data_IF_555878067116
#
_entry.id   IF_555878067116
#
_cell.length_a   1.000
_cell.length_b   1.000
_cell.length_c   1.000
_cell.angle_alpha   90.00
_cell.angle_beta   90.00
_cell.angle_gamma   90.00
#
_symmetry.space_group_name_H-M   'P 1'
#
loop_
_entity.id
_entity.type
_entity.pdbx_description
1 polymer ?
#
# COMPACT_ATOMS: atom_id res chain seq x y z
N UNK A 1 -24.22 -24.58 17.89
CA UNK A 1 -23.54 -23.80 18.32
C UNK A 1 -22.09 -24.31 18.60
N UNK A 2 -21.00 -23.83 17.51
CA UNK A 2 -19.50 -24.18 18.02
C UNK A 2 -18.79 -23.17 19.26
N UNK A 3 -17.75 -24.06 20.16
CA UNK A 3 -16.91 -23.71 20.60
C UNK A 3 -15.34 -23.68 19.94
N UNK A 4 -14.92 -22.19 20.06
CA UNK A 4 -13.43 -22.26 19.54
C UNK A 4 -12.75 -22.26 20.62
N UNK A 5 -11.49 -23.30 21.11
CA UNK A 5 -10.71 -23.33 22.54
C UNK A 5 -9.44 -22.34 21.37
N UNK A 6 -8.56 -21.51 22.03
CA UNK A 6 -7.70 -21.25 22.28
C UNK A 6 -6.34 -22.06 23.30
N UNK A 7 -5.87 -22.56 23.02
CA UNK A 7 -4.64 -22.75 23.87
C UNK A 7 -3.43 -22.04 23.43
N UNK A 8 -2.58 -21.35 23.99
CA UNK A 8 -1.40 -20.61 23.88
C UNK A 8 -0.58 -21.50 24.55
N UNK A 9 1.24 -21.17 23.86
CA UNK A 9 1.95 -21.81 24.38
C UNK A 9 2.58 -21.74 25.90
N UNK A 10 2.68 -23.05 26.23
CA UNK A 10 3.12 -22.61 28.06
C UNK A 10 4.57 -22.95 28.10
N UNK A 11 5.33 -23.07 28.95
CA UNK A 11 6.51 -23.35 29.37
C UNK A 11 6.72 -24.94 29.62
N UNK A 12 7.62 -25.59 29.22
CA UNK A 12 7.52 -26.92 29.89
C UNK A 12 9.17 -27.61 30.74
N UNK A 13 8.88 -27.93 31.93
CA UNK A 13 9.73 -28.59 32.75
C UNK A 13 11.25 -28.68 32.04
N UNK A 14 12.28 -28.42 32.41
CA UNK A 14 13.38 -28.50 31.49
C UNK A 14 14.50 -27.48 31.48
N UNK A 15 15.27 -27.38 30.30
CA UNK A 15 16.60 -26.59 29.85
C UNK A 15 15.84 -25.29 29.57
N UNK A 16 16.39 -24.24 29.49
CA UNK A 16 16.03 -23.58 28.86
C UNK A 16 15.75 -23.45 27.64
N UNK A 17 14.99 -23.27 26.73
CA UNK A 17 14.94 -23.25 25.14
C UNK A 17 14.53 -21.94 24.70
N UNK A 18 15.78 -21.66 23.65
CA UNK A 18 15.24 -20.02 22.93
C UNK A 18 15.15 -20.24 21.30
N UNK A 19 13.81 -19.61 21.16
CA UNK A 19 13.72 -19.59 19.80
C UNK A 19 13.28 -18.01 19.38
N UNK A 20 14.49 -18.16 17.95
CA UNK A 20 14.41 -16.63 17.29
C UNK A 20 13.98 -16.94 15.90
N UNK A 21 12.93 -15.87 15.02
CA UNK A 21 12.98 -15.73 13.39
C UNK A 21 13.25 -14.69 12.86
N UNK A 22 13.15 -14.63 12.00
CA UNK A 22 12.90 -13.80 10.99
C UNK A 22 12.59 -14.22 9.44
N UNK A 23 11.53 -13.24 8.94
CA UNK A 23 10.87 -13.31 7.75
C UNK A 23 10.77 -12.56 6.98
N UNK A 24 11.56 -12.45 5.78
CA UNK A 24 11.34 -11.57 4.92
C UNK A 24 10.70 -11.72 3.12
N UNK A 25 9.66 -11.06 3.16
CA UNK A 25 8.88 -11.09 2.27
C UNK A 25 8.89 -10.02 1.18
N UNK A 26 8.57 -10.20 0.03
CA UNK A 26 8.03 -9.08 -1.20
C UNK A 26 6.94 -9.19 -1.67
N UNK A 27 5.54 -8.09 -1.25
CA UNK A 27 4.77 -7.92 -1.96
C UNK A 27 4.85 -7.30 -3.14
N UNK A 28 3.91 -8.14 -4.26
CA UNK A 28 4.38 -7.52 -5.59
C UNK A 28 2.66 -7.34 -6.01
N UNK A 29 2.31 -6.33 -7.22
CA UNK A 29 0.96 -6.21 -7.24
C UNK A 29 0.17 -7.84 -8.12
N UNK A 30 -0.28 -8.28 -8.03
CA UNK A 30 -0.74 -10.03 -8.67
C UNK A 30 -1.52 -9.07 -9.55
N UNK A 31 -2.71 -8.08 -10.29
CA UNK A 31 -3.24 -7.69 -11.51
C UNK A 31 -3.64 -6.47 -10.84
N UNK A 32 -3.14 -5.80 -12.41
CA UNK A 32 -3.67 -4.61 -12.65
C UNK A 32 -4.70 -4.43 -13.21
N UNK A 33 -6.08 -3.17 -13.57
CA UNK A 33 -6.42 -3.50 -14.20
C UNK A 33 -6.35 -2.95 -15.56
N UNK A 34 -7.31 -3.30 -16.38
CA UNK A 34 -7.29 -3.59 -17.61
C UNK A 34 -7.55 -2.03 -17.99
N UNK A 35 -7.14 -0.99 -18.35
CA UNK A 35 -7.35 0.33 -18.78
C UNK A 35 -7.08 0.57 -19.89
N UNK A 36 -7.57 1.87 -20.89
CA UNK A 36 -7.29 1.84 -22.26
C UNK A 36 -5.34 2.62 -22.39
N UNK A 37 -4.33 1.84 -23.20
CA UNK A 37 -3.46 2.52 -23.30
C UNK A 37 -3.47 4.11 -23.74
N UNK A 38 -1.88 4.82 -23.84
CA UNK A 38 -2.43 6.26 -24.30
C UNK A 38 -2.79 5.54 -25.25
N UNK A 39 -2.15 5.22 -26.45
CA UNK A 39 -3.06 4.77 -28.10
C UNK A 39 -4.09 5.16 -28.18
N UNK A 40 -4.53 3.37 -27.28
CA UNK A 40 -6.18 2.88 -27.78
C UNK A 40 -7.15 4.31 -26.75
N UNK A 41 -6.61 5.41 -25.38
CA UNK A 41 -7.04 6.44 -25.29
C UNK A 41 -7.00 7.90 -25.99
N UNK A 42 -6.50 7.78 -26.94
CA UNK A 42 -6.05 8.87 -28.39
C UNK A 42 -7.04 8.85 -29.34
N UNK A 43 -7.35 7.26 -29.86
CA UNK A 43 -8.09 6.64 -30.54
C UNK A 43 -9.77 6.93 -30.30
N UNK A 44 -10.19 6.47 -28.51
CA UNK A 44 -10.93 6.60 -28.18
C UNK A 44 -11.84 8.01 -28.33
N UNK A 45 -10.56 9.44 -27.41
CA UNK A 45 -11.43 10.18 -27.18
C UNK A 45 -11.75 11.33 -29.06
N UNK A 46 -10.91 10.94 -30.11
CA UNK A 46 -11.03 11.12 -30.98
C UNK A 46 -12.47 10.53 -31.90
N UNK A 47 -12.67 9.11 -31.38
CA UNK A 47 -13.95 8.88 -32.17
C UNK A 47 -15.12 9.70 -31.61
N UNK A 48 -15.27 9.54 -29.91
CA UNK A 48 -15.99 10.41 -29.24
C UNK A 48 -16.20 11.64 -29.58
N UNK A 49 -14.78 12.59 -30.24
CA UNK A 49 -15.15 14.13 -30.60
C UNK A 49 -15.76 13.64 -32.20
N UNK A 50 -15.14 13.06 -33.11
CA UNK A 50 -16.05 12.60 -34.19
C UNK A 50 -17.22 12.76 -34.31
N UNK A 51 -17.53 11.50 -33.50
CA UNK A 51 -19.41 11.24 -33.17
C UNK A 51 -20.21 12.48 -32.79
N UNK A 52 -19.20 13.67 -32.20
CA UNK A 52 -19.87 14.88 -31.61
C UNK A 52 -19.66 15.95 -33.03
N UNK A 53 -19.39 16.01 -34.15
CA UNK A 53 -18.68 16.87 -34.76
C UNK A 53 -17.61 17.48 -35.03
N UNK A 54 -17.01 17.35 -34.01
CA UNK A 54 -15.84 17.81 -33.73
C UNK A 54 -14.52 17.37 -34.01
N UNK A 55 -13.22 17.94 -34.19
CA UNK A 55 -12.16 17.63 -34.75
C UNK A 55 -11.45 16.77 -33.63
N UNK A 56 -10.32 15.83 -34.31
CA UNK A 56 -9.29 14.98 -33.58
C UNK A 56 -8.89 16.14 -32.18
N UNK A 57 -8.50 15.61 -31.23
CA UNK A 57 -8.33 15.84 -29.97
C UNK A 57 -6.48 15.46 -30.27
N UNK A 58 -6.38 14.38 -30.70
CA UNK A 58 -5.31 13.62 -30.71
C UNK A 58 -4.43 13.37 -31.92
N UNK A 59 -2.89 13.67 -32.46
CA UNK A 59 -2.45 13.01 -33.61
C UNK A 59 -1.02 12.23 -33.25
N UNK A 60 -0.96 10.94 -34.16
CA UNK A 60 -0.01 10.05 -33.96
C UNK A 60 0.68 9.99 -35.10
N UNK A 61 1.61 10.20 -35.00
CA UNK A 61 2.84 10.72 -36.01
C UNK A 61 3.57 9.18 -36.42
N UNK A 62 4.61 9.02 -37.43
CA UNK A 62 5.08 8.06 -37.89
C UNK A 62 5.76 7.22 -36.69
N UNK A 63 6.36 7.90 -36.02
CA UNK A 63 7.42 7.00 -34.70
C UNK A 63 6.40 6.80 -34.02
N UNK A 64 4.97 6.69 -33.66
CA UNK A 64 4.44 6.28 -32.42
C UNK A 64 4.65 7.62 -31.41
N UNK A 65 4.60 8.69 -31.61
CA UNK A 65 4.40 10.07 -30.93
C UNK A 65 3.17 10.27 -31.04
N UNK A 66 2.80 11.12 -29.58
CA UNK A 66 1.01 11.57 -29.67
C UNK A 66 1.37 12.95 -29.35
N UNK A 67 0.70 13.60 -30.44
CA UNK A 67 0.66 15.09 -30.50
C UNK A 67 -0.94 15.23 -29.61
N UNK A 68 -1.00 16.64 -29.22
CA UNK A 68 -1.95 17.32 -28.82
C UNK A 68 -2.72 18.04 -30.16
N UNK A 69 -3.91 18.09 -30.84
CA UNK A 69 -4.84 18.93 -31.49
C UNK A 69 -5.31 20.17 -30.81
N UNK A 70 -5.01 21.40 -31.65
CA UNK A 70 -5.84 22.54 -30.86
C UNK A 70 -7.07 22.66 -31.51
N UNK A 71 -8.13 23.18 -31.28
CA UNK A 71 -9.69 23.53 -31.91
C UNK A 71 -9.94 23.77 -33.35
N UNK A 72 -8.66 24.53 -33.74
CA UNK A 72 -8.47 25.05 -35.07
C UNK A 72 -8.03 23.96 -35.90
N UNK A 73 -7.51 23.10 -35.51
CA UNK A 73 -6.69 21.65 -36.20
C UNK A 73 -5.27 22.04 -36.50
N UNK A 74 -4.82 22.51 -35.27
CA UNK A 74 -3.01 22.88 -35.51
C UNK A 74 -2.64 21.56 -34.57
N UNK A 75 -1.93 21.36 -35.22
CA UNK A 75 -0.98 20.30 -34.63
C UNK A 75 -0.10 20.53 -33.34
N UNK A 76 0.52 20.57 -32.04
CA UNK A 76 1.32 21.36 -31.18
C UNK A 76 3.12 20.33 -31.53
N UNK A 77 3.57 21.49 -31.58
CA UNK A 77 4.95 20.96 -31.64
C UNK A 77 5.71 19.88 -31.06
N UNK A 78 5.26 20.37 -29.60
CA UNK A 78 5.78 19.50 -28.35
C UNK A 78 4.69 18.18 -28.37
N UNK A 79 5.64 16.90 -28.38
CA UNK A 79 5.14 15.62 -28.30
C UNK A 79 4.24 15.45 -26.45
N UNK A 80 3.00 14.56 -26.38
CA UNK A 80 2.70 14.40 -24.75
C UNK A 80 3.52 13.78 -24.14
N UNK A 81 3.22 14.00 -23.07
CA UNK A 81 4.17 12.94 -22.14
C UNK A 81 2.54 12.27 -22.18
N UNK A 82 3.31 10.81 -22.33
CA UNK A 82 2.49 9.28 -22.00
C UNK A 82 2.70 8.32 -20.44
N UNK A 83 1.70 7.64 -20.06
CA UNK A 83 2.04 7.61 -18.75
C UNK A 83 1.06 6.53 -18.74
N UNK A 84 1.59 4.68 -17.74
CA UNK A 84 0.98 4.04 -17.51
C UNK A 84 0.95 4.25 -16.16
N UNK A 85 0.28 4.71 -15.81
CA UNK A 85 -0.19 5.20 -13.92
C UNK A 85 0.09 4.00 -12.96
N UNK A 86 -0.59 2.73 -13.46
CA UNK A 86 -0.31 2.04 -12.20
C UNK A 86 1.04 0.90 -12.63
N UNK A 87 1.85 1.33 -13.08
CA UNK A 87 3.16 0.95 -13.37
C UNK A 87 3.71 2.15 -12.45
N UNK A 88 3.56 3.29 -12.99
CA UNK A 88 4.73 4.49 -11.84
C UNK A 88 3.92 4.16 -10.27
N UNK A 89 2.82 4.21 -10.07
CA UNK A 89 2.44 4.26 -8.86
C UNK A 89 2.50 3.02 -7.90
N UNK A 90 2.50 1.55 -8.62
CA UNK A 90 2.63 0.58 -7.43
C UNK A 90 4.12 0.24 -7.48
N UNK A 91 4.28 -0.11 -6.49
CA UNK A 91 5.75 -0.52 -6.02
C UNK A 91 5.78 -1.83 -5.37
N UNK A 92 6.85 -2.14 -5.13
CA UNK A 92 7.30 -3.81 -4.17
C UNK A 92 6.87 -3.40 -2.86
N UNK A 93 6.51 -3.90 -2.00
CA UNK A 93 6.30 -3.96 -0.46
C UNK A 93 7.26 -4.36 -0.63
N UNK A 94 8.04 -4.81 0.81
CA UNK A 94 9.03 -5.27 1.71
C UNK A 94 8.38 -5.78 3.34
N UNK A 95 8.21 -7.01 3.53
CA UNK A 95 7.37 -7.21 4.89
C UNK A 95 8.74 -7.78 5.65
N UNK A 96 8.61 -7.28 6.79
CA UNK A 96 9.77 -8.50 7.48
C UNK A 96 8.89 -8.80 9.16
N UNK A 97 9.01 -10.05 9.76
CA UNK A 97 8.35 -10.17 10.80
C UNK A 97 9.53 -10.72 11.35
N UNK A 98 9.66 -10.38 12.62
CA UNK A 98 10.92 -10.70 13.40
C UNK A 98 10.12 -11.41 14.84
N UNK A 99 10.49 -12.54 15.73
CA UNK A 99 10.49 -12.96 16.64
C UNK A 99 11.51 -13.58 17.44
N UNK A 100 11.00 -13.46 18.95
CA UNK A 100 12.02 -14.27 19.78
C UNK A 100 11.23 -14.85 20.86
N UNK A 101 11.62 -15.98 21.20
CA UNK A 101 10.67 -16.31 22.54
C UNK A 101 11.90 -16.93 23.43
N UNK A 102 11.52 -17.16 24.40
CA UNK A 102 12.29 -17.89 25.64
C UNK A 102 11.44 -18.94 26.52
N UNK A 103 11.65 -19.95 26.69
CA UNK A 103 10.77 -20.64 27.80
C UNK A 103 11.70 -22.08 28.48
N UNK A 104 11.22 -22.03 29.44
CA UNK A 104 11.75 -23.14 30.12
C UNK A 104 11.33 -23.32 31.34
N UNK A 105 11.49 -24.30 32.46
CA UNK A 105 11.07 -24.46 33.66
C UNK A 105 11.53 -25.31 34.78
N UNK A 106 11.12 -25.48 35.87
CA UNK A 106 11.61 -26.94 36.81
C UNK A 106 10.33 -27.54 36.87
N UNK A 107 10.50 -28.95 38.00
CA UNK A 107 9.07 -29.65 38.28
C UNK A 107 8.23 -28.97 39.08
N UNK A 108 8.44 -27.44 39.51
CA UNK A 108 7.56 -26.97 40.60
C UNK A 108 7.24 -25.35 39.55
N UNK A 109 7.20 -25.58 38.33
CA UNK A 109 7.36 -24.21 37.23
C UNK A 109 7.78 -23.74 36.00
N UNK A 110 7.00 -23.04 35.38
CA UNK A 110 7.67 -22.77 34.23
C UNK A 110 7.41 -21.41 33.79
N UNK A 111 7.75 -20.87 32.68
CA UNK A 111 7.56 -19.94 31.90
C UNK A 111 7.83 -19.70 30.73
N UNK A 112 6.76 -18.64 29.46
CA UNK A 112 7.19 -18.37 28.37
C UNK A 112 6.70 -17.33 28.37
N UNK A 113 8.04 -16.86 27.76
CA UNK A 113 8.07 -15.12 27.18
C UNK A 113 8.31 -14.79 25.36
N UNK A 114 7.62 -14.42 25.35
CA UNK A 114 8.15 -13.57 23.96
C UNK A 114 7.67 -12.60 23.04
N UNK A 115 8.49 -11.69 22.41
CA UNK A 115 8.14 -10.58 21.44
C UNK A 115 8.52 -11.11 20.15
N UNK A 116 7.64 -10.38 19.56
CA UNK A 116 7.28 -10.10 17.91
C UNK A 116 7.25 -8.79 17.56
N UNK A 117 7.58 -8.44 16.43
CA UNK A 117 7.94 -7.32 15.50
C UNK A 117 7.47 -7.35 13.85
N UNK A 118 6.52 -6.75 13.48
CA UNK A 118 5.96 -7.19 12.06
C UNK A 118 6.19 -5.89 11.39
N UNK A 119 6.89 -5.29 10.52
CA UNK A 119 7.11 -4.42 9.36
C UNK A 119 6.39 -4.41 8.15
N UNK A 120 5.60 -4.03 7.67
CA UNK A 120 4.98 -4.12 6.53
C UNK A 120 4.66 -3.07 6.16
N UNK A 121 5.44 -2.78 4.54
CA UNK A 121 5.28 -1.97 3.39
C UNK A 121 3.93 -2.54 2.32
N UNK A 122 3.44 -1.89 2.21
CA UNK A 122 1.96 -2.09 1.09
C UNK A 122 2.58 -2.02 -1.02
N UNK A 123 1.66 -1.84 -1.90
CA UNK A 123 2.20 -1.57 -3.08
C UNK A 123 1.76 -0.71 -3.15
N UNK A 124 0.83 0.61 -2.52
CA UNK A 124 0.55 1.47 -3.02
C UNK A 124 1.84 2.29 -1.95
N UNK A 125 2.11 3.04 -2.49
CA UNK A 125 3.29 4.29 -1.69
C UNK A 125 2.50 4.62 -0.44
N UNK A 126 3.22 5.33 0.85
CA UNK A 126 2.95 5.24 2.00
C UNK A 126 1.91 4.54 2.73
N UNK A 127 1.67 3.38 2.29
CA UNK A 127 1.09 2.37 3.01
C UNK A 127 1.68 1.47 3.77
N UNK A 128 1.58 1.26 5.27
CA UNK A 128 2.50 0.72 5.56
C UNK A 128 1.92 -0.18 7.32
N UNK A 129 1.96 -1.14 7.65
CA UNK A 129 1.68 -1.36 8.88
C UNK A 129 2.38 -2.05 9.48
N UNK A 130 2.50 -1.63 10.85
CA UNK A 130 3.36 -2.09 12.02
C UNK A 130 2.70 -2.45 13.18
N UNK A 131 3.44 -3.42 13.78
CA UNK A 131 3.15 -4.20 14.99
C UNK A 131 4.05 -5.07 15.73
N UNK A 132 4.16 -4.21 17.39
CA UNK A 132 4.08 -5.23 18.10
C UNK A 132 3.70 -6.09 19.28
N UNK A 133 4.25 -6.95 19.51
CA UNK A 133 3.50 -7.91 20.70
C UNK A 133 4.44 -8.24 21.71
N UNK A 134 4.20 -8.37 22.85
CA UNK A 134 4.70 -9.08 23.77
C UNK A 134 3.94 -9.86 24.93
N UNK A 135 4.30 -11.21 25.25
CA UNK A 135 3.70 -12.20 25.83
C UNK A 135 4.50 -12.88 27.26
N UNK A 136 3.58 -12.81 28.41
CA UNK A 136 4.40 -13.27 29.07
C UNK A 136 3.72 -14.27 30.03
N UNK A 137 3.90 -16.27 30.11
CA UNK A 137 2.81 -16.86 30.61
C UNK A 137 4.02 -17.14 31.93
N UNK A 138 3.49 -17.19 33.12
CA UNK A 138 4.62 -17.65 34.12
C UNK A 138 3.42 -18.67 35.25
N UNK A 139 4.11 -20.02 35.46
CA UNK A 139 3.63 -21.12 36.24
C UNK A 139 4.40 -21.40 37.58
N UNK A 140 3.34 -21.12 38.78
CA UNK A 140 4.56 -21.64 39.57
C UNK A 140 3.72 -22.14 40.72
N UNK A 141 4.10 -23.81 41.16
CA UNK A 141 3.62 -24.10 42.02
C UNK A 141 4.30 -23.83 43.50
N UNK A 142 3.41 -22.82 44.72
CA UNK A 142 4.16 -22.66 45.96
C UNK A 142 4.15 -23.69 46.74
N UNK A 143 2.99 -24.51 46.42
CA UNK A 143 2.97 -25.55 47.61
C UNK A 143 1.77 -26.47 47.24
N UNK A 144 1.59 -27.66 47.42
CA UNK A 144 0.98 -28.68 47.01
C UNK A 144 -0.66 -28.49 46.96
N UNK A 145 -0.97 -27.38 47.26
CA UNK A 145 -2.22 -26.74 47.43
C UNK A 145 -2.71 -24.86 46.64
N UNK A 146 -1.14 -24.51 46.29
CA UNK A 146 -1.35 -23.32 45.95
C UNK A 146 -0.26 -22.83 44.44
N UNK A 147 -1.31 -22.51 43.76
CA UNK A 147 -0.38 -22.61 42.27
C UNK A 147 -0.47 -20.61 41.54
N UNK A 148 0.15 -20.67 41.38
CA UNK A 148 0.20 -19.17 41.26
C UNK A 148 0.22 -18.90 39.41
N UNK A 149 -0.44 -18.79 38.60
CA UNK A 149 -0.76 -18.72 37.41
C UNK A 149 -0.56 -17.22 36.97
N UNK A 150 0.13 -16.48 36.22
CA UNK A 150 0.32 -15.21 35.89
C UNK A 150 0.28 -15.19 34.28
N UNK A 151 -0.44 -14.30 33.22
CA UNK A 151 -0.52 -14.04 31.76
C UNK A 151 -0.52 -12.71 31.82
N UNK A 152 0.17 -12.86 30.36
CA UNK A 152 0.65 -11.08 30.54
C UNK A 152 0.28 -10.88 28.72
N UNK A 153 -0.15 -9.93 28.21
CA UNK A 153 0.13 -9.70 26.55
C UNK A 153 0.17 -9.01 26.16
N UNK A 154 0.66 -7.81 25.68
CA UNK A 154 0.53 -6.61 24.91
C UNK A 154 0.50 -6.44 23.98
N UNK A 155 0.07 -5.81 23.20
CA UNK A 155 -0.01 -5.30 21.40
C UNK A 155 0.10 -3.68 21.24
N UNK A 156 0.79 -3.77 20.37
CA UNK A 156 0.63 -2.26 19.30
C UNK A 156 0.46 -2.11 18.29
N UNK A 157 0.22 -1.16 17.58
CA UNK A 157 0.07 -1.33 16.16
C UNK A 157 -0.10 -0.23 15.59
N UNK A 158 0.45 0.39 14.75
CA UNK A 158 0.31 1.63 13.24
C UNK A 158 -0.23 1.20 12.06
N UNK A 159 -1.08 1.67 11.73
CA UNK A 159 -1.38 1.49 10.26
C UNK A 159 -1.70 2.85 9.45
N UNK A 160 -0.69 2.84 8.50
CA UNK A 160 -0.90 3.96 7.24
C UNK A 160 -1.86 3.55 6.27
N UNK A 161 -2.94 4.15 5.69
CA UNK A 161 -3.28 3.90 4.83
C UNK A 161 -2.69 5.07 3.46
N UNK A 162 -2.35 3.98 2.05
CA UNK A 162 -2.74 5.34 0.88
C UNK A 162 -3.76 6.12 1.62
N UNK A 163 -3.80 7.39 1.36
CA UNK A 163 -4.67 8.27 1.67
C UNK A 163 -5.93 8.41 0.24
N UNK A 164 -6.91 7.89 0.65
CA UNK A 164 -7.48 8.11 0.12
C UNK A 164 -8.15 9.29 0.05
N UNK A 165 -7.91 10.28 -0.33
CA UNK A 165 -7.77 11.84 -0.30
C UNK A 165 -9.30 12.53 0.15
N UNK A 166 -9.46 12.53 1.46
CA UNK A 166 -10.18 14.07 1.45
C UNK A 166 -10.16 15.00 1.38
N UNK A 167 -9.10 15.48 0.19
CA UNK A 167 -8.61 16.89 -0.47
C UNK A 167 -9.79 17.05 -1.57
N UNK A 168 -10.69 17.85 -1.05
CA UNK A 168 -11.63 19.17 -1.63
C UNK A 168 -12.67 18.53 -2.00
N UNK A 169 -14.16 19.00 -1.45
CA UNK A 169 -15.03 18.68 -1.74
C UNK A 169 -16.11 17.44 -1.41
N UNK A 170 -15.60 17.00 -0.61
CA UNK A 170 -16.79 15.49 0.31
C UNK A 170 -17.00 15.09 -0.85
N UNK A 171 -16.36 13.93 -1.77
CA UNK A 171 -16.08 13.07 -2.41
C UNK A 171 -15.16 12.30 -2.19
N UNK A 172 -16.07 11.09 -1.54
CA UNK A 172 -14.99 9.93 -0.99
C UNK A 172 -14.56 9.57 -2.50
N UNK A 173 -13.05 10.00 -3.26
CA UNK A 173 -12.86 9.37 -4.53
C UNK A 173 -11.49 8.70 -4.16
N UNK A 174 -11.91 7.17 -3.84
CA UNK A 174 -10.83 6.21 -3.71
C UNK A 174 -9.07 6.79 -4.78
N UNK A 175 -8.22 6.66 -3.96
CA UNK A 175 -6.82 6.86 -4.72
C UNK A 175 -6.68 5.75 -6.01
N UNK A 176 -7.35 4.68 -5.89
CA UNK A 176 -7.22 3.85 -7.21
C UNK A 176 -8.00 4.24 -8.18
N UNK A 177 -9.69 4.59 -8.34
CA UNK A 177 -10.57 5.39 -8.44
C UNK A 177 -9.61 6.49 -9.51
N UNK A 178 -9.04 7.69 -8.70
CA UNK A 178 -8.75 8.38 -9.56
C UNK A 178 -7.39 8.30 -10.49
N UNK A 179 -6.39 7.26 -9.79
CA UNK A 179 -5.41 6.65 -10.55
C UNK A 179 -6.14 5.46 -11.72
N UNK A 180 -6.92 5.18 -12.23
CA UNK A 180 -7.45 4.30 -13.01
C UNK A 180 -8.78 4.99 -14.08
N UNK A 181 -8.65 6.35 -13.58
CA UNK A 181 -9.48 6.90 -14.36
C UNK A 181 -9.10 8.01 -14.76
N UNK A 182 -7.88 8.62 -14.31
CA UNK A 182 -6.88 9.99 -15.11
C UNK A 182 -6.39 9.08 -16.32
N UNK A 183 -6.16 10.41 -17.23
CA UNK A 183 -5.90 10.71 -18.86
C UNK A 183 -4.41 9.51 -18.49
N UNK A 184 -4.32 8.98 -19.66
CA UNK A 184 -2.67 8.40 -20.41
C UNK A 184 -2.06 9.52 -21.01
N UNK A 185 -2.57 10.28 -21.07
CA UNK A 185 -2.17 11.76 -21.71
C UNK A 185 -1.79 13.12 -21.43
N UNK A 186 -0.72 13.46 -21.43
CA UNK A 186 -0.68 15.27 -20.98
C UNK A 186 0.25 15.55 -22.17
N UNK A 187 -0.47 16.66 -22.55
CA UNK A 187 0.02 17.88 -23.34
C UNK A 187 0.32 18.85 -22.71
N UNK A 188 1.11 20.02 -23.25
CA UNK A 188 1.54 21.39 -22.65
C UNK A 188 0.56 21.82 -22.45
N UNK A 189 -0.53 22.27 -23.12
CA UNK A 189 -1.84 22.78 -23.33
C UNK A 189 -2.59 22.56 -21.65
N UNK A 190 -2.23 21.76 -20.84
CA UNK A 190 -2.33 21.02 -19.70
C UNK A 190 -1.43 21.36 -18.90
N UNK A 191 -0.67 21.68 -18.45
CA UNK A 191 0.44 21.91 -17.55
C UNK A 191 -0.15 23.44 -17.04
N UNK A 192 -1.08 24.42 -17.76
CA UNK A 192 -1.06 25.40 -17.40
C UNK A 192 -2.90 25.65 -16.45
N UNK A 193 -3.71 24.76 -16.44
CA UNK A 193 -4.29 24.53 -15.52
C UNK A 193 -3.56 24.85 -14.17
N UNK A 194 -4.03 26.46 -14.22
CA UNK A 194 -3.62 26.79 -12.38
C UNK A 194 -3.93 25.62 -11.02
N UNK A 195 -2.96 26.34 -10.24
CA UNK A 195 -2.79 25.08 -8.96
C UNK A 195 -4.10 24.61 -8.42
N UNK A 196 -5.23 24.51 -8.64
CA UNK A 196 -6.51 24.17 -8.44
C UNK A 196 -6.46 22.68 -8.92
N UNK A 197 -5.84 22.25 -10.09
CA UNK A 197 -6.25 21.04 -10.50
C UNK A 197 -5.08 20.11 -10.41
N UNK A 198 -3.90 20.63 -9.70
CA UNK A 198 -2.98 19.66 -9.59
C UNK A 198 -3.01 18.40 -8.19
N UNK A 199 -4.35 18.70 -8.07
CA UNK A 199 -4.99 17.47 -6.86
C UNK A 199 -5.49 16.05 -7.56
N UNK A 200 -5.53 16.21 -8.61
CA UNK A 200 -6.03 15.18 -9.61
C UNK A 200 -4.94 14.41 -10.34
N UNK A 201 -3.67 15.00 -10.71
CA UNK A 201 -2.31 14.14 -11.16
C UNK A 201 -2.37 13.50 -10.29
N UNK A 202 -1.50 12.27 -10.54
CA UNK A 202 -1.24 10.93 -9.92
C UNK A 202 0.03 11.22 -9.39
N UNK A 203 0.65 11.85 -9.93
CA UNK A 203 2.46 12.53 -9.50
C UNK A 203 2.61 13.47 -8.82
N UNK A 204 1.43 14.19 -8.36
CA UNK A 204 1.59 15.55 -7.11
C UNK A 204 1.47 14.36 -5.80
N UNK A 205 0.53 13.64 -5.89
CA UNK A 205 0.63 12.63 -5.02
C UNK A 205 1.41 11.65 -4.23
N UNK A 206 2.29 11.69 -5.47
CA UNK A 206 3.28 10.78 -5.25
C UNK A 206 4.62 11.66 -5.10
N UNK A 207 4.61 13.27 -5.03
CA UNK A 207 6.08 13.98 -4.85
C UNK A 207 5.06 14.59 -3.33
N UNK A 208 3.94 15.05 -2.93
CA UNK A 208 3.55 14.95 -1.81
C UNK A 208 4.06 13.93 -0.74
N UNK A 209 3.77 12.66 -1.22
CA UNK A 209 4.34 11.68 -0.17
C UNK A 209 5.78 11.48 -0.17
N UNK A 210 6.62 11.99 -0.80
CA UNK A 210 7.79 12.30 -0.60
C UNK A 210 8.35 13.39 1.01
N UNK A 211 7.46 14.02 0.05
CA UNK A 211 7.77 14.99 1.32
C UNK A 211 7.36 14.86 2.96
N UNK A 212 6.45 14.33 3.07
CA UNK A 212 5.84 13.71 4.62
C UNK A 212 6.21 13.14 4.80
N UNK A 213 7.31 12.08 3.98
CA UNK A 213 7.85 10.61 4.77
C UNK A 213 9.36 11.47 5.14
N UNK A 214 9.87 12.62 5.21
CA UNK A 214 11.23 13.08 5.36
C UNK A 214 11.02 13.95 6.95
N UNK A 215 10.02 14.02 7.17
CA UNK A 215 9.73 14.53 9.20
C UNK A 215 9.15 13.32 9.14
#
# INVERSE_FOLDING_TARGET
NGVVVITTKKGKSGKVNIEAFSNTSVRVISKKYNVLDPYGFADYVNEVNANNGLGPRYFVDDNMLIYGVESDGTILETPANTFHWQDEVYENGISRKYGASVSGGTDNGNYYISAGFDDQAGVVPTSSFKSGDLRINFNQDLNDKLILEARMSGYISSTNFAESGDLIGGSNQSFIKNLISFRPIITEEFEDFGEDLDLSNPYSWINDFEDISKE
#
